data_IF_445036863787
#
_entry.id   IF_445036863787
#
_cell.length_a   1.000
_cell.length_b   1.000
_cell.length_c   1.000
_cell.angle_alpha   90.00
_cell.angle_beta   90.00
_cell.angle_gamma   90.00
#
_symmetry.space_group_name_H-M   'P 1'
#
loop_
_entity.id
_entity.type
_entity.pdbx_description
1 polymer ?
#
# COMPACT_ATOMS: atom_id res chain seq x y z
N UNK A 1 7.56 -3.11 20.55
CA UNK A 1 7.19 -3.91 19.66
C UNK A 1 5.30 -3.66 18.93
N UNK A 2 5.32 -3.07 17.82
CA UNK A 2 3.83 -3.04 17.46
C UNK A 2 3.63 -4.15 16.36
N UNK A 3 2.38 -4.62 16.55
CA UNK A 3 1.92 -5.92 15.50
C UNK A 3 0.57 -5.26 14.41
N UNK A 4 0.73 -6.01 13.44
CA UNK A 4 0.26 -5.17 11.87
C UNK A 4 -0.18 -6.81 11.77
N UNK A 5 -1.80 -6.89 12.32
CA UNK A 5 -2.03 -8.21 12.12
C UNK A 5 -1.14 -9.32 12.38
N UNK A 6 -0.21 -10.06 11.00
CA UNK A 6 0.50 -11.44 11.16
C UNK A 6 2.06 -10.64 11.17
N UNK A 7 2.15 -9.63 11.04
CA UNK A 7 3.54 -8.68 11.20
C UNK A 7 3.85 -8.09 12.46
N UNK A 8 4.67 -7.92 12.76
CA UNK A 8 5.64 -7.86 14.11
C UNK A 8 6.67 -7.10 13.58
N UNK A 9 6.77 -5.49 14.12
CA UNK A 9 7.57 -4.28 13.90
C UNK A 9 8.29 -3.98 15.53
N UNK A 10 9.33 -4.01 15.27
CA UNK A 10 10.19 -3.19 16.97
C UNK A 10 11.54 -3.66 16.70
N UNK A 11 12.52 -4.03 17.60
CA UNK A 11 13.98 -3.91 17.89
C UNK A 11 14.04 -4.99 17.68
N UNK A 12 15.46 -5.80 17.45
CA UNK A 12 15.52 -7.11 17.14
C UNK A 12 14.68 -8.17 16.53
N UNK A 13 14.00 -7.74 15.65
CA UNK A 13 13.09 -8.13 14.68
C UNK A 13 13.35 -8.07 13.02
N UNK A 14 12.62 -8.95 12.08
CA UNK A 14 13.57 -9.07 10.93
C UNK A 14 12.82 -7.68 10.47
N UNK A 15 14.30 -7.07 9.65
CA UNK A 15 13.35 -5.84 8.41
C UNK A 15 12.01 -6.26 8.18
N UNK A 16 10.77 -5.26 8.36
CA UNK A 16 9.86 -5.52 7.70
C UNK A 16 9.76 -4.46 6.35
N UNK A 17 9.45 -4.86 5.66
CA UNK A 17 9.16 -3.95 3.69
C UNK A 17 7.83 -3.42 4.37
N UNK A 18 7.54 -1.94 3.72
CA UNK A 18 6.58 -1.24 2.89
C UNK A 18 7.19 -0.65 1.89
N UNK A 19 6.02 -1.23 0.82
CA UNK A 19 6.33 -0.80 -0.67
C UNK A 19 4.93 -0.97 -1.22
N UNK A 20 5.13 -0.66 -2.46
CA UNK A 20 4.15 -0.60 -3.13
C UNK A 20 4.13 0.80 -4.11
N UNK A 21 3.02 0.90 -5.55
CA UNK A 21 3.14 2.23 -5.92
C UNK A 21 2.84 3.42 -5.53
N UNK A 22 3.84 4.54 -6.02
CA UNK A 22 3.56 6.05 -5.20
C UNK A 22 1.53 6.25 -4.78
N UNK A 23 1.14 5.87 -5.45
CA UNK A 23 -0.38 6.20 -5.69
C UNK A 23 -1.23 5.68 -6.57
N UNK A 24 -1.96 5.11 -6.45
CA UNK A 24 -3.48 4.45 -7.15
C UNK A 24 -3.80 4.76 -7.99
N UNK A 25 -2.61 4.18 -9.49
CA UNK A 25 -3.08 4.62 -10.08
C UNK A 25 -4.16 3.89 -11.26
N UNK A 26 -4.32 2.97 -11.64
CA UNK A 26 -5.52 1.87 -11.26
C UNK A 26 -5.36 0.60 -10.96
N UNK A 27 -6.19 -0.28 -11.05
CA UNK A 27 -6.18 -1.58 -10.62
C UNK A 27 -5.16 -2.44 -11.45
N UNK A 28 -4.94 -2.33 -12.45
CA UNK A 28 -3.80 -3.56 -13.07
C UNK A 28 -2.64 -3.29 -12.46
N UNK A 29 -2.01 -1.85 -12.56
CA UNK A 29 -0.90 -1.66 -11.75
C UNK A 29 -1.01 -1.68 -10.66
N UNK A 30 -1.27 -1.38 -9.89
CA UNK A 30 -1.74 -1.61 -8.61
C UNK A 30 -1.84 -3.48 -8.28
N UNK A 31 -2.56 -4.27 -8.62
CA UNK A 31 -2.51 -5.84 -8.27
C UNK A 31 -1.40 -6.65 -8.57
N UNK A 32 -0.76 -5.76 -10.15
CA UNK A 32 0.50 -6.62 -10.75
C UNK A 32 1.52 -6.65 -10.05
N UNK A 33 1.99 -4.99 -9.15
CA UNK A 33 3.07 -4.72 -8.46
C UNK A 33 2.43 -5.31 -6.86
N UNK A 34 1.53 -5.74 -7.02
CA UNK A 34 1.50 -6.21 -5.26
C UNK A 34 1.87 -7.58 -5.09
N UNK A 35 1.15 -8.30 -5.98
CA UNK A 35 1.75 -9.29 -6.85
C UNK A 35 3.37 -9.71 -6.67
N UNK A 36 4.18 -8.94 -7.50
CA UNK A 36 5.40 -8.93 -7.89
C UNK A 36 6.19 -8.62 -6.69
N UNK A 37 5.97 -7.84 -5.61
CA UNK A 37 6.65 -7.65 -4.10
C UNK A 37 6.66 -8.59 -3.36
N UNK A 38 5.42 -9.51 -3.93
CA UNK A 38 4.80 -10.31 -2.88
C UNK A 38 5.30 -11.22 -3.22
N UNK A 39 5.64 -12.44 -4.13
CA UNK A 39 6.87 -13.18 -4.89
C UNK A 39 8.27 -13.31 -4.29
N UNK A 40 8.58 -11.45 -4.48
CA UNK A 40 10.15 -11.63 -3.80
C UNK A 40 10.27 -11.42 -2.77
N UNK A 41 9.17 -10.95 -1.84
CA UNK A 41 9.24 -11.24 -0.12
C UNK A 41 9.02 -12.18 0.52
N UNK A 42 8.07 -12.98 -0.54
CA UNK A 42 7.95 -14.50 -0.08
C UNK A 42 9.87 -15.29 -0.37
N UNK A 43 10.39 -15.20 -1.42
CA UNK A 43 11.64 -16.14 -1.76
C UNK A 43 12.55 -14.93 -0.92
N UNK A 44 12.52 -14.41 -0.07
CA UNK A 44 13.10 -13.55 0.54
C UNK A 44 12.81 -13.87 2.41
N UNK A 45 11.75 -14.37 2.68
CA UNK A 45 11.42 -14.65 3.78
C UNK A 45 11.68 -13.28 4.14
N UNK A 46 11.11 -12.03 3.94
CA UNK A 46 10.89 -10.39 4.49
C UNK A 46 9.53 -10.15 4.94
N UNK A 47 8.83 -9.94 6.04
CA UNK A 47 7.47 -9.95 6.29
C UNK A 47 7.44 -7.91 5.46
N UNK A 48 6.27 -8.19 4.86
CA UNK A 48 5.91 -7.30 3.91
C UNK A 48 4.35 -6.53 4.72
N UNK A 49 4.10 -5.20 4.27
CA UNK A 49 3.20 -4.32 4.13
C UNK A 49 2.83 -3.93 3.03
N UNK A 50 1.74 -4.09 2.28
CA UNK A 50 1.64 -3.44 0.86
C UNK A 50 1.21 -1.75 0.92
N UNK A 51 1.68 -1.07 0.80
CA UNK A 51 1.51 1.30 0.26
C UNK A 51 1.75 1.50 -0.71
N UNK A 52 0.25 2.20 -1.13
CA UNK A 52 -0.16 3.16 -1.68
C UNK A 52 -1.14 4.21 -1.25
N UNK A 53 -0.37 5.24 -1.76
CA UNK A 53 -1.22 6.59 -1.26
C UNK A 53 -2.60 6.40 -1.97
N UNK A 54 -4.37 6.62 -1.59
CA UNK A 54 -5.50 6.97 -2.31
C UNK A 54 -5.31 8.35 -2.90
N UNK A 55 -4.74 9.22 -2.31
CA UNK A 55 -4.48 10.44 -2.92
C UNK A 55 -3.13 11.47 -3.00
N UNK A 56 -2.90 12.16 -3.52
CA UNK A 56 -1.11 12.83 -3.58
C UNK A 56 -1.96 14.44 -3.22
N UNK A 57 -1.71 14.74 -2.01
CA UNK A 57 -2.00 16.54 -1.90
C UNK A 57 -1.17 17.26 -1.62
N UNK A 58 0.22 16.85 -2.23
CA UNK A 58 1.19 17.80 -2.15
C UNK A 58 1.79 18.34 -3.88
N UNK A 59 1.18 18.35 -4.75
CA UNK A 59 1.09 18.69 -6.06
C UNK A 59 1.58 20.19 -6.53
N UNK A 60 2.73 20.42 -6.71
CA UNK A 60 3.30 21.85 -7.11
C UNK A 60 2.32 21.96 -8.50
N UNK A 61 1.41 21.58 -9.20
CA UNK A 61 0.71 22.32 -9.98
C UNK A 61 -0.75 21.59 -10.09
N UNK A 62 -2.05 22.38 -10.05
CA UNK A 62 -3.36 21.90 -9.68
C UNK A 62 -3.90 20.97 -11.05
N UNK A 63 -3.09 20.73 -12.01
CA UNK A 63 -3.56 19.97 -12.80
C UNK A 63 -2.68 18.81 -13.20
N UNK A 64 -2.61 18.56 -12.32
CA UNK A 64 -1.78 17.67 -11.94
C UNK A 64 -2.83 16.01 -11.08
N UNK A 65 -2.45 15.16 -11.74
CA UNK A 65 -3.29 13.86 -11.66
C UNK A 65 -2.71 13.29 -10.01
N UNK A 66 -3.96 13.87 -8.99
CA UNK A 66 -3.56 13.24 -7.82
C UNK A 66 -3.85 12.00 -7.38
N UNK A 67 -4.62 11.29 -8.37
CA UNK A 67 -4.70 9.88 -7.50
C UNK A 67 -6.12 9.50 -8.76
N UNK A 68 -6.92 8.50 -7.83
CA UNK A 68 -8.41 7.61 -8.24
C UNK A 68 -9.24 8.60 -7.69
N UNK A 69 -10.74 8.75 -7.55
CA UNK A 69 -11.48 9.09 -6.68
C UNK A 69 -11.21 8.15 -5.42
N UNK A 70 -12.21 8.98 -4.69
CA UNK A 70 -11.80 7.91 -2.63
C UNK A 70 -12.26 6.31 -3.21
N UNK A 71 -13.40 6.13 -3.24
CA UNK A 71 -14.39 5.00 -3.69
C UNK A 71 -13.78 4.21 -4.67
N UNK A 72 -12.89 4.33 -5.36
CA UNK A 72 -12.28 3.64 -6.38
C UNK A 72 -11.09 3.44 -5.83
N UNK A 73 -10.17 4.37 -5.46
CA UNK A 73 -8.88 3.61 -4.97
C UNK A 73 -8.89 2.71 -3.41
N UNK A 74 -10.20 3.15 -2.58
CA UNK A 74 -10.18 2.27 -1.40
C UNK A 74 -10.67 0.54 -2.11
N UNK A 75 -11.92 0.73 -3.59
CA UNK A 75 -12.02 -0.47 -3.67
C UNK A 75 -10.86 -1.01 -4.01
N UNK A 76 -9.68 -1.07 -5.02
CA UNK A 76 -9.19 -1.73 -5.60
C UNK A 76 -7.93 -1.92 -4.31
N UNK A 77 -7.41 -1.02 -3.33
CA UNK A 77 -6.84 -1.51 -2.53
C UNK A 77 -7.54 -2.48 -1.50
N UNK A 78 -8.64 -2.43 -1.40
CA UNK A 78 -9.55 -3.77 -0.56
C UNK A 78 -9.13 -5.06 -1.24
N UNK A 79 -9.46 -4.78 -2.22
CA UNK A 79 -8.85 -6.13 -3.50
C UNK A 79 -7.30 -6.43 -3.07
N UNK A 80 -6.48 -5.50 -3.39
CA UNK A 80 -5.36 -5.90 -3.04
C UNK A 80 -5.04 -7.02 -1.80
N UNK A 81 -6.11 -6.87 -0.65
CA UNK A 81 -5.57 -7.23 0.64
C UNK A 81 -6.86 -8.42 0.96
N UNK A 82 -7.81 -8.74 -0.18
CA UNK A 82 -8.59 -9.87 0.08
C UNK A 82 -7.95 -11.18 -1.26
N UNK A 83 -7.38 -10.33 -1.74
CA UNK A 83 -6.40 -11.58 -2.75
C UNK A 83 -5.27 -11.84 -2.52
N UNK A 84 -4.67 -11.03 -1.29
CA UNK A 84 -3.58 -11.27 -1.10
C UNK A 84 -2.90 -11.60 0.41
N UNK A 85 -4.46 -11.21 1.39
CA UNK A 85 -4.21 -11.33 2.59
C UNK A 85 -2.89 -10.83 2.94
N UNK A 86 -2.22 -9.79 2.47
CA UNK A 86 -1.29 -8.79 3.46
C UNK A 86 -1.83 -7.47 4.33
N UNK A 87 -1.41 -7.09 4.74
CA UNK A 87 -1.63 -5.78 5.69
C UNK A 87 -1.57 -4.52 4.42
N UNK A 88 -2.42 -3.41 4.59
CA UNK A 88 -2.35 -2.61 3.89
C UNK A 88 -1.62 -0.93 5.12
N UNK A 89 -1.28 -0.15 3.76
CA UNK A 89 -1.32 1.06 4.91
C UNK A 89 -1.64 1.98 3.88
N UNK A 90 -2.13 3.12 3.57
CA UNK A 90 -2.35 4.36 2.89
C UNK A 90 -2.28 5.56 4.15
N UNK A 91 -2.14 7.10 3.58
CA UNK A 91 -1.94 8.47 3.87
C UNK A 91 -3.34 8.95 3.88
N UNK A 92 -3.80 9.73 5.03
CA UNK A 92 -4.99 10.53 4.58
C UNK A 92 -4.31 11.89 5.01
N UNK A 93 -5.22 13.09 4.20
CA UNK A 93 -4.63 13.97 4.77
C UNK A 93 -5.27 15.08 5.22
N UNK A 94 -6.29 14.73 5.11
CA UNK A 94 -8.12 15.48 5.91
C UNK A 94 -8.76 14.70 7.07
N UNK A 95 -8.86 14.99 8.49
CA UNK A 95 -9.87 14.53 8.53
C UNK A 95 -11.06 14.03 8.73
N UNK A 96 -11.61 14.22 7.83
CA UNK A 96 -13.03 14.13 6.92
C UNK A 96 -12.49 12.81 5.97
N UNK A 97 -11.13 12.93 5.45
CA UNK A 97 -10.85 11.75 4.53
C UNK A 97 -10.90 10.06 5.05
#
# INVERSE_FOLDING_TARGET
>A
MVKVNQVKIGDNLPLVLIAGPCVVENREITLSTAERIIEITNKLNVPFIFKSSFKKANRTSLNSFTGLEFDEAISILKEVKENYKVPLVTDIHSPED
#
